data_IF_424343500014
#
_entry.id   IF_424343500014
#
_cell.length_a   1.000
_cell.length_b   1.000
_cell.length_c   1.000
_cell.angle_alpha   90.00
_cell.angle_beta   90.00
_cell.angle_gamma   90.00
#
_symmetry.space_group_name_H-M   'P 1'
#
loop_
_entity.id
_entity.type
_entity.pdbx_description
1 polymer ?
#
# COMPACT_ATOMS: atom_id res chain seq x y z
N UNK A 1 -46.59 32.20 55.74
CA UNK A 1 -45.58 30.92 56.25
C UNK A 1 -45.07 30.43 54.85
N UNK A 2 -44.01 30.87 54.38
CA UNK A 2 -43.32 30.85 53.36
C UNK A 2 -42.73 28.96 52.79
N UNK A 3 -43.07 28.50 52.33
CA UNK A 3 -42.56 27.05 52.13
C UNK A 3 -41.75 26.99 51.07
N UNK A 4 -40.66 27.63 51.66
CA UNK A 4 -38.88 27.37 50.44
C UNK A 4 -38.02 26.34 50.93
N UNK A 5 -38.43 25.21 52.17
CA UNK A 5 -37.06 25.04 52.97
C UNK A 5 -37.28 23.51 52.91
N UNK A 6 -38.26 22.66 52.05
CA UNK A 6 -38.47 21.32 51.85
C UNK A 6 -37.84 20.14 51.13
N UNK A 7 -36.37 21.08 50.67
CA UNK A 7 -35.79 19.84 49.55
C UNK A 7 -34.32 20.51 49.65
N UNK A 8 -33.86 20.31 50.60
CA UNK A 8 -32.13 20.05 50.99
C UNK A 8 -32.10 18.95 50.33
N UNK A 9 -31.54 18.63 49.53
CA UNK A 9 -30.89 17.42 48.91
C UNK A 9 -28.99 17.36 49.81
N UNK A 10 -29.13 16.72 50.42
CA UNK A 10 -28.21 16.07 51.61
C UNK A 10 -26.99 15.28 50.22
N UNK A 11 -26.47 15.82 49.47
CA UNK A 11 -25.43 15.40 48.90
C UNK A 11 -24.37 14.63 49.83
N UNK A 12 -24.43 13.43 50.02
CA UNK A 12 -23.26 12.20 50.11
C UNK A 12 -22.54 12.12 49.40
N UNK A 13 -21.52 12.82 50.09
CA UNK A 13 -19.86 12.68 49.36
C UNK A 13 -19.26 11.50 49.71
N UNK A 14 -20.02 10.39 49.12
CA UNK A 14 -18.97 9.02 49.60
C UNK A 14 -17.40 9.42 48.93
N UNK A 15 -16.67 9.77 49.59
CA UNK A 15 -14.94 9.65 49.93
C UNK A 15 -14.38 8.44 48.91
N UNK A 16 -15.02 8.35 47.57
CA UNK A 16 -13.96 7.47 47.16
C UNK A 16 -12.48 7.87 47.19
N UNK A 17 -11.61 6.60 48.02
CA UNK A 17 -10.51 6.70 48.31
C UNK A 17 -10.22 5.90 46.87
N UNK A 18 -9.41 6.53 45.84
CA UNK A 18 -8.88 6.15 44.55
C UNK A 18 -7.93 5.41 44.80
N UNK A 19 -8.00 4.07 45.07
CA UNK A 19 -6.44 3.36 45.24
C UNK A 19 -6.21 3.51 43.94
N UNK A 20 -4.66 4.32 43.81
CA UNK A 20 -3.92 4.49 42.30
C UNK A 20 -3.54 3.21 42.13
N UNK A 21 -4.57 2.44 41.17
CA UNK A 21 -4.32 1.51 40.07
C UNK A 21 -3.00 1.34 39.90
N UNK A 22 -1.68 0.82 40.77
CA UNK A 22 -0.39 1.07 39.18
C UNK A 22 -0.59 0.83 37.93
N UNK A 23 -0.96 1.85 36.91
CA UNK A 23 -0.68 1.16 35.66
C UNK A 23 0.31 0.57 35.46
N UNK A 24 0.20 -1.28 35.40
CA UNK A 24 1.21 -2.02 34.77
C UNK A 24 1.16 -1.61 33.23
N UNK A 25 2.73 -1.45 33.57
CA UNK A 25 2.92 -0.89 31.99
C UNK A 25 2.22 -1.39 30.91
N UNK A 26 1.62 -0.95 30.10
CA UNK A 26 0.81 -2.42 28.75
C UNK A 26 2.72 -2.80 28.12
N UNK A 27 2.91 -3.95 28.12
CA UNK A 27 3.64 -4.41 27.48
C UNK A 27 4.04 -3.98 25.89
N UNK A 28 4.70 -3.04 25.54
CA UNK A 28 5.13 -2.40 24.34
C UNK A 28 5.30 -3.53 23.21
N UNK A 29 4.36 -3.60 22.42
CA UNK A 29 4.44 -4.67 21.33
C UNK A 29 5.58 -4.20 20.28
N UNK A 30 6.63 -4.62 19.89
CA UNK A 30 7.29 -4.26 18.62
C UNK A 30 6.61 -3.68 17.56
N UNK A 31 6.82 -2.67 16.93
CA UNK A 31 6.30 -2.11 15.64
C UNK A 31 6.61 -3.25 14.50
N UNK A 32 5.05 -3.35 13.84
CA UNK A 32 5.13 -4.27 12.43
C UNK A 32 4.87 -5.72 12.92
N UNK A 33 5.10 -5.96 14.25
CA UNK A 33 4.90 -7.70 14.49
C UNK A 33 3.39 -8.01 14.60
N UNK A 34 2.47 -7.34 14.66
CA UNK A 34 0.72 -7.18 14.55
C UNK A 34 0.15 -6.38 12.74
N UNK A 35 -0.70 -7.49 12.53
CA UNK A 35 -1.13 -6.53 11.27
C UNK A 35 -2.83 -6.67 11.83
N UNK A 36 -3.38 -5.61 11.67
CA UNK A 36 -5.35 -6.11 12.01
C UNK A 36 -5.88 -6.18 10.83
N UNK A 37 -6.46 -7.17 10.35
CA UNK A 37 -7.20 -7.01 9.41
C UNK A 37 -8.41 -6.73 9.29
N UNK A 38 -8.71 -5.89 7.69
CA UNK A 38 -9.49 -4.89 8.04
C UNK A 38 -11.43 -5.01 7.94
N UNK A 39 -11.19 -6.70 7.26
CA UNK A 39 -12.51 -7.01 7.52
C UNK A 39 -13.05 -7.63 8.36
N UNK A 40 -12.05 -7.92 9.46
CA UNK A 40 -12.68 -8.55 10.81
C UNK A 40 -12.27 -7.90 12.06
N UNK A 41 -11.06 -7.08 12.15
CA UNK A 41 -10.80 -6.31 13.12
C UNK A 41 -9.78 -7.14 14.03
N UNK A 42 -9.56 -8.51 13.72
CA UNK A 42 -8.63 -9.22 13.97
C UNK A 42 -7.07 -8.96 14.11
N UNK A 43 -6.16 -8.63 15.27
CA UNK A 43 -4.50 -8.65 15.39
C UNK A 43 -4.26 -10.64 15.25
N UNK A 44 -3.44 -10.16 14.12
CA UNK A 44 -2.82 -11.53 13.71
C UNK A 44 -1.22 -10.85 13.35
N UNK A 45 -0.31 -12.29 13.87
CA UNK A 45 1.29 -12.00 13.84
C UNK A 45 1.29 -11.71 12.36
N UNK A 46 2.35 -10.98 11.92
CA UNK A 46 2.64 -10.10 10.56
C UNK A 46 3.12 -11.48 9.90
N UNK A 47 4.03 -12.19 10.16
CA UNK A 47 4.96 -13.46 9.72
C UNK A 47 3.72 -14.29 9.23
N UNK A 48 2.69 -14.50 10.38
CA UNK A 48 1.78 -15.53 10.07
C UNK A 48 0.84 -15.46 8.47
N UNK A 49 0.50 -13.59 8.61
CA UNK A 49 0.08 -13.31 7.25
C UNK A 49 0.68 -13.60 6.06
N UNK A 50 2.12 -13.37 6.56
CA UNK A 50 3.19 -13.05 4.94
C UNK A 50 3.21 -15.16 4.62
N UNK A 51 3.48 -15.63 5.48
CA UNK A 51 3.16 -17.56 5.22
C UNK A 51 1.29 -17.97 4.41
N UNK A 52 0.88 -17.23 5.18
CA UNK A 52 -0.74 -17.24 4.44
C UNK A 52 -0.87 -16.66 3.37
N UNK A 53 -0.27 -16.17 2.13
CA UNK A 53 -0.11 -15.27 1.32
C UNK A 53 -1.08 -14.12 1.57
N UNK A 54 -1.06 -13.38 2.25
CA UNK A 54 -1.73 -12.14 2.76
C UNK A 54 -3.11 -12.53 2.96
N UNK A 55 -3.15 -13.66 3.06
CA UNK A 55 -5.14 -13.92 3.61
C UNK A 55 -5.09 -14.37 5.30
N UNK A 56 -5.94 -13.28 6.01
CA UNK A 56 -6.58 -13.63 6.99
C UNK A 56 -7.00 -14.52 7.12
N UNK A 57 -6.35 -15.84 8.41
CA UNK A 57 -6.69 -17.14 8.79
C UNK A 57 -8.03 -16.94 9.53
N UNK A 58 -8.45 -16.00 9.97
CA UNK A 58 -9.77 -15.71 10.92
C UNK A 58 -11.18 -15.56 10.14
N UNK A 59 -10.63 -14.91 8.55
CA UNK A 59 -12.23 -14.52 8.02
C UNK A 59 -11.97 -14.95 6.88
N UNK A 60 -10.93 -15.17 6.20
CA UNK A 60 -10.37 -15.10 4.51
C UNK A 60 -10.40 -14.00 3.79
N UNK A 61 -10.14 -12.61 5.10
CA UNK A 61 -10.07 -11.79 4.17
C UNK A 61 -8.72 -11.25 3.76
N UNK A 62 -8.58 -10.55 2.83
CA UNK A 62 -7.17 -10.32 2.05
C UNK A 62 -6.48 -8.94 2.59
N UNK A 63 -5.01 -8.83 3.11
CA UNK A 63 -4.14 -7.75 2.85
C UNK A 63 -3.84 -7.38 1.42
N UNK A 64 -3.59 -6.01 1.67
CA UNK A 64 -2.23 -5.29 0.51
C UNK A 64 -1.13 -5.97 0.67
N UNK A 65 -0.72 -6.41 -0.48
CA UNK A 65 0.57 -7.01 -0.80
C UNK A 65 1.01 -5.77 -1.64
N UNK A 66 2.39 -5.49 -1.60
CA UNK A 66 3.67 -4.63 -2.26
C UNK A 66 3.78 -4.93 -3.14
N UNK A 67 4.50 -4.47 -4.12
CA UNK A 67 4.77 -4.57 -5.72
C UNK A 67 6.54 -6.10 -5.52
N UNK A 68 7.05 -5.68 -4.61
CA UNK A 68 8.07 -6.25 -4.91
C UNK A 68 7.87 -8.03 -3.95
N UNK A 69 6.98 -7.58 -2.99
CA UNK A 69 6.60 -9.00 -2.38
C UNK A 69 5.53 -9.62 -3.07
N UNK A 70 4.75 -9.41 -4.04
CA UNK A 70 3.86 -9.91 -5.15
C UNK A 70 4.88 -10.67 -6.11
N UNK A 71 5.89 -9.95 -6.62
CA UNK A 71 6.92 -10.29 -7.36
C UNK A 71 7.55 -11.56 -6.93
N UNK A 72 8.26 -11.38 -5.60
CA UNK A 72 8.53 -12.47 -5.22
C UNK A 72 7.39 -13.88 -4.64
N UNK A 73 6.03 -13.66 -4.85
CA UNK A 73 5.29 -14.67 -4.36
C UNK A 73 4.67 -15.19 -5.33
N UNK A 74 5.24 -14.89 -7.13
CA UNK A 74 5.00 -15.32 -8.46
C UNK A 74 5.61 -15.55 -8.92
N UNK A 75 7.07 -14.94 -9.12
CA UNK A 75 8.82 -15.39 -9.69
C UNK A 75 9.37 -16.19 -9.39
N UNK A 76 10.19 -16.94 -9.88
CA UNK A 76 11.04 -17.78 -9.18
C UNK A 76 12.26 -17.23 -8.40
N UNK A 77 12.80 -17.41 -7.44
CA UNK A 77 14.00 -17.30 -6.60
C UNK A 77 14.95 -17.04 -7.35
N UNK A 78 15.70 -15.42 -7.28
CA UNK A 78 16.54 -14.67 -8.06
C UNK A 78 16.46 -14.82 -9.76
N UNK A 79 15.42 -14.72 -10.25
CA UNK A 79 15.49 -14.92 -11.72
C UNK A 79 14.48 -13.53 -11.94
N UNK A 80 14.57 -12.96 -11.06
CA UNK A 80 13.47 -11.60 -11.65
C UNK A 80 14.66 -10.12 -11.63
N UNK A 81 14.21 -9.69 -13.16
CA UNK A 81 15.49 -8.36 -13.80
C UNK A 81 13.98 -7.12 -13.97
N UNK A 82 14.55 -6.42 -12.96
CA UNK A 82 13.40 -5.03 -13.43
C UNK A 82 14.19 -4.06 -13.97
N UNK A 83 13.24 -3.77 -14.53
CA UNK A 83 13.15 -2.90 -16.27
C UNK A 83 12.79 -1.52 -15.94
N UNK A 84 13.16 -0.87 -16.55
CA UNK A 84 12.82 0.89 -16.55
C UNK A 84 13.20 1.85 -15.21
N UNK A 85 13.77 1.07 -14.42
CA UNK A 85 13.73 1.44 -12.70
C UNK A 85 13.94 2.98 -12.64
N UNK A 86 14.56 3.85 -13.33
CA UNK A 86 14.79 4.90 -13.81
C UNK A 86 13.54 6.05 -14.09
N UNK A 87 12.51 5.46 -14.66
CA UNK A 87 11.64 5.94 -15.62
C UNK A 87 11.07 6.70 -14.69
N UNK A 88 10.79 8.32 -14.13
CA UNK A 88 9.80 8.80 -13.57
C UNK A 88 9.24 9.76 -14.27
N UNK A 89 7.96 10.39 -13.48
CA UNK A 89 7.34 11.23 -13.70
C UNK A 89 7.11 12.45 -13.62
N UNK A 90 6.78 13.11 -14.50
CA UNK A 90 7.10 14.67 -14.36
C UNK A 90 5.95 15.68 -13.88
N UNK A 91 6.10 16.88 -13.74
CA UNK A 91 5.06 18.01 -13.43
C UNK A 91 5.05 18.74 -14.56
N UNK A 92 4.13 18.35 -15.70
CA UNK A 92 3.95 19.13 -17.32
C UNK A 92 2.71 19.76 -16.83
N UNK A 93 2.50 20.37 -15.85
CA UNK A 93 0.88 20.71 -15.76
C UNK A 93 1.64 22.31 -14.14
N UNK A 94 2.90 21.81 -13.93
CA UNK A 94 3.19 22.73 -12.54
C UNK A 94 2.61 22.82 -11.59
N UNK A 95 1.39 21.71 -11.29
CA UNK A 95 0.95 21.18 -10.12
C UNK A 95 1.98 21.59 -9.05
N UNK A 96 0.86 22.69 -8.02
CA UNK A 96 2.03 23.15 -6.87
C UNK A 96 1.86 21.69 -5.90
N UNK A 97 3.04 22.01 -5.12
CA UNK A 97 3.27 20.45 -4.32
C UNK A 97 3.67 19.13 -4.70
N UNK A 98 3.37 19.07 -5.74
CA UNK A 98 3.16 17.73 -6.19
C UNK A 98 5.28 17.15 -6.16
N UNK A 99 5.70 17.98 -6.87
CA UNK A 99 7.35 16.97 -6.83
C UNK A 99 7.98 17.14 -5.14
N UNK A 100 7.90 17.68 -4.27
CA UNK A 100 7.47 17.46 -2.78
C UNK A 100 7.00 16.01 -2.52
N UNK A 101 6.11 15.61 -2.88
CA UNK A 101 4.97 15.13 -2.40
C UNK A 101 5.45 13.29 -2.92
N UNK A 102 5.77 13.83 -4.65
CA UNK A 102 6.43 12.31 -5.27
C UNK A 102 7.99 12.03 -4.50
N UNK A 103 8.96 13.00 -4.22
CA UNK A 103 9.98 12.87 -3.42
C UNK A 103 9.57 11.90 -2.16
N UNK A 104 8.92 12.30 -1.24
CA UNK A 104 8.68 11.83 -0.13
C UNK A 104 7.94 10.87 -0.18
N UNK A 105 7.44 10.30 -0.98
CA UNK A 105 6.57 9.03 -1.68
C UNK A 105 8.02 8.03 -1.82
N UNK A 106 8.78 8.58 -2.86
CA UNK A 106 9.67 7.74 -3.29
C UNK A 106 10.87 7.36 -1.90
N UNK A 107 10.74 8.08 -1.48
CA UNK A 107 11.62 8.22 0.08
C UNK A 107 11.09 7.04 1.06
N UNK A 108 9.63 7.22 1.39
CA UNK A 108 8.70 6.66 2.03
C UNK A 108 8.74 4.90 1.54
N UNK A 109 8.45 5.01 0.26
CA UNK A 109 8.23 3.25 -0.05
C UNK A 109 8.98 2.58 -1.13
N UNK A 110 10.56 3.46 -1.09
CA UNK A 110 11.32 2.72 -1.97
C UNK A 110 11.30 2.71 -3.66
N UNK A 111 10.34 3.04 -3.75
CA UNK A 111 9.56 3.07 -5.69
C UNK A 111 10.34 4.53 -5.95
N UNK A 112 10.46 4.00 -6.93
CA UNK A 112 10.67 5.17 -8.09
C UNK A 112 9.48 5.98 -8.54
N UNK A 113 8.25 4.63 -9.36
CA UNK A 113 6.81 4.94 -9.66
C UNK A 113 5.78 3.87 -9.09
N UNK A 114 4.67 4.17 -9.37
CA UNK A 114 3.95 3.49 -8.84
C UNK A 114 3.77 1.93 -9.31
N UNK A 115 4.54 1.80 -10.59
CA UNK A 115 4.26 0.40 -11.07
C UNK A 115 5.96 0.16 -10.95
N UNK A 116 6.29 -1.45 -10.74
CA UNK A 116 7.22 -2.37 -10.99
C UNK A 116 7.44 -3.15 -12.02
N UNK A 117 8.00 -2.77 -13.13
CA UNK A 117 8.03 -4.00 -14.45
C UNK A 117 9.64 -4.89 -14.68
N UNK A 118 9.08 -5.90 -15.13
CA UNK A 118 10.69 -6.36 -15.31
C UNK A 118 9.74 -8.07 -15.75
N UNK A 119 11.13 -8.67 -15.78
CA UNK A 119 11.46 -10.34 -16.37
C UNK A 119 11.44 -11.10 -15.59
N UNK A 120 11.19 -12.30 -15.49
CA UNK A 120 11.28 -13.25 -14.24
C UNK A 120 10.58 -15.01 -15.13
N UNK A 121 11.04 -15.52 -14.19
CA UNK A 121 10.50 -16.97 -14.39
C UNK A 121 9.53 -17.47 -13.59
N UNK A 122 8.76 -18.30 -14.28
CA UNK A 122 7.38 -18.41 -13.41
C UNK A 122 7.53 -20.40 -13.57
N UNK A 123 7.39 -20.87 -12.58
CA UNK A 123 8.32 -22.69 -13.12
C UNK A 123 9.09 -22.90 -14.06
N UNK A 124 10.24 -21.93 -14.23
CA UNK A 124 11.25 -22.33 -15.22
C UNK A 124 10.80 -21.38 -16.43
N UNK A 125 9.58 -20.70 -16.64
CA UNK A 125 9.36 -20.83 -17.96
C UNK A 125 9.35 -18.77 -17.86
N UNK A 126 9.86 -18.54 -18.73
CA UNK A 126 10.05 -16.79 -18.71
C UNK A 126 8.79 -16.42 -19.11
N UNK A 127 8.94 -14.85 -17.90
CA UNK A 127 7.48 -14.18 -17.94
C UNK A 127 7.77 -12.70 -17.82
N UNK A 128 7.02 -11.81 -18.32
CA UNK A 128 6.85 -10.24 -18.08
C UNK A 128 6.02 -10.16 -17.14
N UNK A 129 6.44 -9.34 -16.24
CA UNK A 129 5.51 -8.69 -15.31
C UNK A 129 5.21 -7.44 -15.08
N UNK A 130 4.48 -7.46 -14.62
CA UNK A 130 3.98 -5.86 -14.69
C UNK A 130 3.13 -6.23 -13.10
N UNK A 131 3.85 -5.05 -12.14
CA UNK A 131 2.64 -4.94 -10.69
C UNK A 131 2.72 -3.58 -10.06
N UNK A 132 1.49 -3.25 -9.72
CA UNK A 132 0.87 -1.87 -9.06
C UNK A 132 1.25 -1.78 -8.33
N UNK A 133 1.60 -0.89 -7.35
CA UNK A 133 1.63 -0.66 -6.06
C UNK A 133 1.05 0.81 -5.24
N UNK A 134 -0.18 0.17 -4.78
CA UNK A 134 -1.21 1.17 -4.28
C UNK A 134 -0.35 2.47 -3.03
N UNK A 135 0.71 1.90 -2.55
CA UNK A 135 1.63 2.75 -2.01
C UNK A 135 1.75 4.49 -2.22
N UNK A 136 2.04 4.33 -3.81
CA UNK A 136 2.41 5.13 -4.52
C UNK A 136 1.46 5.98 -4.95
N UNK A 137 0.37 6.89 -4.24
CA UNK A 137 -0.26 7.57 -5.08
C UNK A 137 -1.76 6.91 -5.49
N UNK A 138 -1.66 5.93 -4.60
CA UNK A 138 -3.20 4.43 -4.67
C UNK A 138 -2.76 4.06 -6.08
N UNK A 139 -1.47 3.86 -6.43
CA UNK A 139 -1.31 3.56 -7.87
C UNK A 139 -2.27 4.17 -8.87
N UNK A 140 -2.31 5.27 -9.07
CA UNK A 140 -2.82 5.92 -9.49
C UNK A 140 -1.70 6.26 -11.40
N UNK A 141 -2.48 6.00 -12.09
CA UNK A 141 -1.43 5.89 -13.43
C UNK A 141 -1.06 7.58 -13.84
N UNK A 142 0.12 7.51 -13.94
CA UNK A 142 1.02 9.14 -14.38
C UNK A 142 1.44 8.57 -16.10
N UNK A 143 2.26 9.27 -17.03
CA UNK A 143 2.83 8.88 -17.80
C UNK A 143 3.85 7.80 -17.75
N UNK A 144 4.63 8.15 -16.75
CA UNK A 144 5.77 6.59 -16.65
C UNK A 144 5.16 5.63 -16.37
N UNK A 145 4.01 5.55 -15.68
CA UNK A 145 3.08 3.97 -15.43
C UNK A 145 2.98 3.67 -16.16
N UNK A 146 2.01 4.45 -17.62
CA UNK A 146 1.84 4.22 -18.73
C UNK A 146 2.91 3.51 -19.61
N UNK A 147 3.91 3.85 -20.05
CA UNK A 147 5.43 4.15 -20.66
C UNK A 147 5.86 2.70 -19.78
N UNK A 148 6.03 2.71 -18.86
CA UNK A 148 6.91 1.20 -18.43
C UNK A 148 5.94 0.23 -18.80
N UNK A 149 4.42 0.16 -18.63
CA UNK A 149 3.44 -0.66 -19.03
C UNK A 149 4.07 -0.96 -20.32
N UNK A 150 3.77 0.07 -20.91
CA UNK A 150 3.87 -0.10 -22.73
C UNK A 150 5.10 -0.55 -23.15
N UNK A 151 6.36 -0.47 -22.51
CA UNK A 151 7.60 -0.89 -23.04
C UNK A 151 7.73 -2.32 -22.61
N UNK A 152 7.43 -2.91 -21.59
CA UNK A 152 7.38 -4.21 -20.69
C UNK A 152 6.49 -4.99 -21.96
N UNK A 153 5.28 -4.76 -22.56
CA UNK A 153 4.24 -5.64 -23.32
C UNK A 153 4.79 -5.09 -24.45
N UNK A 154 5.61 -4.31 -25.17
CA UNK A 154 6.26 -4.18 -26.57
C UNK A 154 8.13 -5.25 -26.72
N UNK A 155 8.23 -5.29 -25.68
CA UNK A 155 9.53 -6.37 -25.17
C UNK A 155 8.72 -7.55 -25.14
N UNK A 156 8.00 -7.94 -24.05
CA UNK A 156 7.37 -9.01 -23.97
C UNK A 156 6.78 -9.78 -25.80
N UNK A 157 6.36 -8.56 -26.41
CA UNK A 157 5.72 -8.88 -27.61
C UNK A 157 6.90 -9.33 -28.66
N UNK A 158 8.15 -8.96 -28.65
CA UNK A 158 9.45 -8.89 -29.20
C UNK A 158 10.10 -10.52 -28.62
N UNK A 159 9.94 -10.67 -27.95
CA UNK A 159 10.67 -11.63 -26.98
C UNK A 159 9.33 -12.95 -27.26
N UNK A 160 8.31 -13.23 -27.47
CA UNK A 160 7.28 -13.92 -27.82
C UNK A 160 6.79 -14.41 -26.36
N UNK A 161 6.76 -13.58 -25.17
CA UNK A 161 6.89 -13.80 -23.85
C UNK A 161 5.54 -13.41 -23.24
N UNK A 162 4.93 -14.40 -22.44
CA UNK A 162 3.96 -14.19 -21.61
C UNK A 162 3.46 -12.68 -21.02
N UNK A 163 2.66 -11.98 -21.12
CA UNK A 163 2.48 -10.77 -19.90
C UNK A 163 1.68 -10.78 -18.81
N UNK A 164 2.02 -10.82 -17.24
CA UNK A 164 0.85 -10.66 -15.88
C UNK A 164 0.83 -9.21 -15.49
N UNK A 165 -0.16 -8.90 -15.59
CA UNK A 165 -0.18 -7.56 -14.91
C UNK A 165 -1.24 -7.13 -13.58
N UNK A 166 -0.68 -7.24 -12.45
CA UNK A 166 -1.54 -6.79 -11.18
C UNK A 166 -1.69 -5.27 -11.14
N UNK A 167 -2.91 -5.03 -11.76
CA UNK A 167 -3.70 -3.57 -11.85
C UNK A 167 -4.29 -3.64 -9.92
N UNK A 168 -3.81 -2.73 -9.69
CA UNK A 168 -4.49 -2.08 -8.66
C UNK A 168 -5.09 -0.20 -8.56
N UNK A 169 -5.43 0.23 -9.47
CA UNK A 169 -5.30 1.51 -9.77
C UNK A 169 -5.86 2.21 -9.56
N UNK A 170 -5.76 3.48 -8.34
CA UNK A 170 -6.93 4.27 -8.34
C UNK A 170 -7.62 5.11 -9.34
N UNK A 171 -6.99 5.08 -10.74
CA UNK A 171 -7.58 5.77 -11.78
C UNK A 171 -6.49 6.40 -12.86
N UNK A 172 -6.83 7.66 -13.43
CA UNK A 172 -5.76 8.53 -13.92
C UNK A 172 -5.16 9.51 -13.07
N UNK A 173 -4.04 9.59 -13.05
CA UNK A 173 -2.97 10.81 -12.15
C UNK A 173 -3.64 12.44 -12.88
N UNK A 174 -4.94 12.44 -12.03
CA UNK A 174 -5.03 13.76 -12.30
C UNK A 174 -3.82 15.20 -12.40
N UNK A 175 -2.55 14.99 -11.16
CA UNK A 175 -1.33 16.14 -11.54
C UNK A 175 -0.52 16.47 -12.34
N UNK A 176 -0.54 15.19 -13.16
CA UNK A 176 0.03 14.95 -14.61
C UNK A 176 -0.77 15.25 -16.13
N UNK A 177 -2.22 15.38 -15.66
CA UNK A 177 -3.00 15.31 -16.94
C UNK A 177 -2.88 14.12 -17.64
N UNK A 178 -2.52 13.09 -17.00
CA UNK A 178 -2.89 11.89 -18.11
C UNK A 178 -3.81 10.88 -18.60
N UNK A 179 -3.78 10.70 -19.90
CA UNK A 179 -4.24 9.72 -20.57
C UNK A 179 -2.98 9.27 -21.00
N UNK A 180 -3.13 7.53 -21.09
CA UNK A 180 -2.33 6.62 -21.45
C UNK A 180 -2.20 6.90 -22.74
N UNK A 181 -3.05 7.62 -23.32
CA UNK A 181 -2.98 7.59 -25.15
C UNK A 181 -1.88 8.78 -25.30
N UNK A 182 -1.57 9.37 -24.71
CA UNK A 182 -0.75 10.66 -25.12
C UNK A 182 0.46 10.23 -25.07
N UNK A 183 1.46 9.35 -25.69
CA UNK A 183 2.46 9.00 -25.80
C UNK A 183 2.79 9.89 -27.14
N UNK A 184 3.87 10.61 -27.28
CA UNK A 184 4.11 11.95 -27.85
C UNK A 184 4.54 10.96 -29.07
N UNK A 185 5.05 9.83 -29.54
CA UNK A 185 5.26 9.07 -30.54
C UNK A 185 4.60 7.77 -30.81
N UNK A 186 3.48 7.90 -30.44
CA UNK A 186 2.33 7.02 -31.56
C UNK A 186 1.32 7.53 -32.71
#
# INVERSE_FOLDING_TARGET
MKLDNMFKKTRIVSRIQSHSAVRASRPEVPEGLLRKCNKCGAAIIAEDVKQGYYICPKCGGYFRVHAYRRIQMVIDEGTFEEWNQDLIGGNPVNYKGYPEKVQALQEKTGLKEAVVTGKGKINGRDTVIAVCDGRFLMASMGWAVGEKITRAVERATEEKLPVIIFACSGGARMQEEMCIRDRPDA
#
